data_IF_123552851606
#
_entry.id   IF_123552851606
#
_cell.length_a   1.000
_cell.length_b   1.000
_cell.length_c   1.000
_cell.angle_alpha   90.00
_cell.angle_beta   90.00
_cell.angle_gamma   90.00
#
_symmetry.space_group_name_H-M   'P 1'
#
loop_
_entity.id
_entity.type
_entity.pdbx_description
1 polymer ?
#
# COMPACT_ATOMS: atom_id res chain seq x y z
N UNK A 1 -17.16 -11.86 19.86
CA UNK A 1 -17.94 -10.28 19.34
C UNK A 1 -16.34 -10.36 19.49
N UNK A 2 -15.28 -9.90 18.02
CA UNK A 2 -14.35 -9.98 17.84
C UNK A 2 -14.54 -8.23 17.55
N UNK A 3 -13.45 -7.20 18.37
CA UNK A 3 -13.53 -5.64 18.30
C UNK A 3 -12.33 -5.60 17.01
N UNK A 4 -13.06 -5.68 15.80
CA UNK A 4 -12.62 -5.77 14.30
C UNK A 4 -11.72 -4.04 14.64
N UNK A 5 -10.67 -3.61 15.05
CA UNK A 5 -10.37 -2.08 14.95
C UNK A 5 -10.13 -1.80 13.33
N UNK A 6 -11.58 -0.92 13.07
CA UNK A 6 -11.09 -1.20 11.96
C UNK A 6 -10.55 0.04 11.86
N UNK A 7 -9.12 -0.39 11.26
CA UNK A 7 -7.98 1.05 11.08
C UNK A 7 -8.84 1.47 9.93
N UNK A 8 -8.99 2.80 9.84
CA UNK A 8 -8.82 3.94 8.97
C UNK A 8 -7.54 4.93 8.94
N UNK A 9 -7.26 4.83 7.37
CA UNK A 9 -6.01 5.20 7.44
C UNK A 9 -6.79 6.32 6.59
N UNK A 10 -5.49 7.80 7.27
CA UNK A 10 -5.05 9.02 5.89
C UNK A 10 -4.07 8.95 4.83
N UNK A 11 -3.73 8.89 3.95
CA UNK A 11 -2.68 8.95 3.06
C UNK A 11 -2.53 10.15 3.01
N UNK A 12 -1.63 11.28 3.17
CA UNK A 12 -1.55 12.63 2.90
C UNK A 12 -0.19 12.44 2.36
N UNK A 13 -0.11 12.77 0.83
CA UNK A 13 0.67 13.31 -0.09
C UNK A 13 1.51 15.03 0.71
N UNK A 14 2.30 15.14 0.85
CA UNK A 14 3.30 16.02 0.90
C UNK A 14 4.72 16.10 -0.38
N UNK A 15 4.42 17.16 -0.73
CA UNK A 15 5.27 17.91 -1.87
C UNK A 15 6.38 18.98 -1.47
N UNK A 16 7.75 18.53 -0.95
CA UNK A 16 8.67 20.11 -0.87
C UNK A 16 9.35 20.37 -1.70
N UNK A 17 9.16 20.17 -3.09
CA UNK A 17 9.69 20.93 -3.79
C UNK A 17 11.12 19.90 -4.60
N UNK A 18 11.91 19.39 -3.45
CA UNK A 18 13.14 18.23 -3.58
C UNK A 18 12.58 16.93 -3.45
N UNK A 19 11.70 16.90 -2.69
CA UNK A 19 11.70 15.28 -2.64
C UNK A 19 10.09 14.88 -2.47
N UNK A 20 8.95 14.13 -3.32
CA UNK A 20 7.53 13.86 -2.38
C UNK A 20 7.95 12.42 -1.68
N UNK A 21 7.35 12.99 -0.82
CA UNK A 21 7.42 12.13 0.53
C UNK A 21 5.59 11.88 0.75
N UNK A 22 5.05 10.30 0.76
CA UNK A 22 3.97 10.20 1.37
C UNK A 22 3.87 9.82 3.09
N UNK A 23 3.36 10.18 3.81
CA UNK A 23 2.69 9.84 5.01
C UNK A 23 1.30 8.94 5.15
N UNK A 24 1.34 8.03 5.44
CA UNK A 24 0.08 6.95 5.99
C UNK A 24 0.21 7.20 7.05
N UNK A 25 -1.34 7.15 7.71
CA UNK A 25 -1.40 8.09 9.29
C UNK A 25 -2.83 7.28 9.61
N UNK A 26 -2.16 6.47 10.99
CA UNK A 26 -3.82 5.58 11.47
C UNK A 26 -4.46 6.69 11.90
N UNK A 27 -5.94 6.68 11.51
CA UNK A 27 -6.59 7.67 12.34
C UNK A 27 -7.62 7.48 13.46
N UNK A 28 -7.80 5.81 13.08
CA UNK A 28 -9.19 5.11 14.17
C UNK A 28 -8.07 3.75 14.35
N UNK A 29 -8.23 3.48 15.69
CA UNK A 29 -8.05 4.26 16.76
C UNK A 29 -6.87 4.96 17.06
N UNK A 30 -7.56 6.51 17.56
CA UNK A 30 -6.39 7.99 17.54
C UNK A 30 -5.91 7.70 18.31
N UNK A 31 -5.65 6.86 19.30
CA UNK A 31 -4.74 6.38 20.30
C UNK A 31 -3.64 6.19 19.74
N UNK A 32 -3.05 5.48 18.22
CA UNK A 32 -2.25 4.94 17.85
C UNK A 32 -1.29 5.70 17.22
N UNK A 33 -0.18 6.61 17.66
CA UNK A 33 0.67 7.83 16.76
C UNK A 33 1.24 6.92 15.78
N UNK A 34 1.57 6.08 14.90
CA UNK A 34 2.07 5.89 14.05
C UNK A 34 1.75 6.46 12.41
N UNK A 35 2.56 6.87 12.35
CA UNK A 35 2.81 7.50 10.95
C UNK A 35 3.63 6.81 10.17
N UNK A 36 3.52 5.75 9.00
CA UNK A 36 4.51 5.33 8.55
C UNK A 36 4.66 6.57 6.70
N UNK A 37 6.38 6.23 6.47
CA UNK A 37 6.90 7.14 5.53
C UNK A 37 6.97 6.03 4.43
N UNK A 38 6.25 6.53 3.77
CA UNK A 38 6.22 5.77 2.26
C UNK A 38 6.75 6.52 1.18
N UNK A 39 7.89 5.82 -0.02
CA UNK A 39 8.42 6.30 -1.29
C UNK A 39 7.27 6.35 -2.36
N UNK A 40 6.77 7.39 -3.06
CA UNK A 40 6.19 6.77 -4.39
C UNK A 40 6.83 6.38 -5.25
N UNK A 41 6.48 5.56 -5.97
CA UNK A 41 6.42 4.72 -6.81
C UNK A 41 7.00 5.50 -8.44
N UNK A 42 8.12 4.86 -9.06
CA UNK A 42 7.52 5.74 -10.59
C UNK A 42 6.76 5.25 -11.70
N UNK A 43 5.97 4.12 -11.12
CA UNK A 43 5.09 3.58 -11.69
C UNK A 43 3.68 3.96 -11.35
N UNK A 44 2.69 4.02 -12.27
CA UNK A 44 1.15 4.77 -12.41
C UNK A 44 1.11 6.16 -11.79
N UNK A 45 -0.20 6.68 -11.93
CA UNK A 45 -0.21 8.59 -11.49
C UNK A 45 0.34 8.41 -10.20
N UNK A 46 0.87 9.86 -10.28
CA UNK A 46 1.31 10.33 -8.91
C UNK A 46 -0.10 10.29 -7.96
N UNK A 47 0.04 10.80 -6.26
CA UNK A 47 -0.79 10.71 -5.71
C UNK A 47 -1.08 12.20 -5.24
N UNK A 48 -1.78 12.72 -6.49
CA UNK A 48 -2.59 14.12 -6.62
C UNK A 48 -3.89 14.24 -5.45
N UNK A 49 -4.13 13.33 -4.94
CA UNK A 49 -5.45 13.34 -3.88
C UNK A 49 -4.90 12.67 -2.33
N UNK A 50 -5.82 13.67 -1.61
CA UNK A 50 -5.70 12.71 -0.23
C UNK A 50 -6.45 11.38 0.06
N UNK A 51 -6.32 10.59 0.65
CA UNK A 51 -7.34 9.20 1.13
C UNK A 51 -7.44 9.72 2.08
N UNK A 52 -8.77 10.09 2.73
CA UNK A 52 -9.46 9.97 3.72
C UNK A 52 -10.61 9.37 4.21
N UNK A 53 -11.17 8.36 3.49
CA UNK A 53 -11.63 7.48 4.14
C UNK A 53 -11.90 6.23 3.60
N UNK A 54 -10.62 5.43 3.06
CA UNK A 54 -9.87 4.55 2.63
C UNK A 54 -9.49 3.34 3.81
N UNK A 55 -9.80 2.48 3.53
CA UNK A 55 -9.43 1.21 4.38
C UNK A 55 -7.97 0.87 4.07
N UNK A 56 -6.68 0.41 4.61
CA UNK A 56 -6.00 -0.25 4.47
C UNK A 56 -6.27 -1.69 4.27
N UNK A 57 -5.95 -2.81 3.10
CA UNK A 57 -6.28 -4.06 3.29
C UNK A 57 -5.18 -4.96 2.53
N UNK A 58 -4.91 -6.03 3.43
CA UNK A 58 -4.33 -7.35 2.93
C UNK A 58 -4.65 -8.25 1.58
N UNK A 59 -3.73 -7.53 0.67
CA UNK A 59 -4.29 -9.13 -0.59
C UNK A 59 -4.88 -10.26 -0.01
N UNK A 60 -5.11 -11.23 -0.61
CA UNK A 60 -5.43 -12.48 -0.92
C UNK A 60 -4.94 -12.97 -2.34
N UNK A 61 -3.93 -13.56 -2.85
CA UNK A 61 -2.47 -13.79 -1.72
C UNK A 61 -1.93 -12.62 -1.71
N UNK A 62 -0.82 -12.82 -0.53
CA UNK A 62 -0.57 -11.22 0.37
C UNK A 62 0.38 -11.10 -1.21
N UNK A 63 0.99 -11.75 -1.85
CA UNK A 63 1.74 -10.81 -2.86
C UNK A 63 1.08 -10.47 -4.40
N UNK A 64 0.11 -11.03 -4.45
CA UNK A 64 -1.16 -10.58 -5.48
C UNK A 64 -0.23 -10.74 -7.11
N UNK A 65 0.47 -11.36 -7.17
CA UNK A 65 1.03 -12.34 -8.52
C UNK A 65 0.26 -12.58 -8.92
N UNK A 66 -0.99 -13.15 -8.93
CA UNK A 66 -1.82 -13.81 -9.40
C UNK A 66 -3.84 -12.98 -9.06
N UNK A 67 -4.76 -13.36 -9.45
CA UNK A 67 -6.29 -13.00 -8.96
C UNK A 67 -6.10 -12.50 -7.81
N UNK A 68 -6.55 -11.43 -7.01
CA UNK A 68 -6.53 -11.55 -5.83
C UNK A 68 -8.40 -12.06 -5.35
N UNK A 69 -8.42 -12.85 -4.54
CA UNK A 69 -9.69 -13.25 -3.85
C UNK A 69 -10.24 -12.56 -3.57
N UNK A 70 -9.86 -12.01 -2.46
CA UNK A 70 -10.68 -10.99 -1.32
C UNK A 70 -10.80 -9.48 -1.69
N UNK A 71 -11.27 -9.39 -3.56
CA UNK A 71 -11.54 -7.98 -4.34
C UNK A 71 -12.62 -7.75 -3.75
N UNK A 72 -13.68 -8.19 -3.02
CA UNK A 72 -14.84 -7.77 -2.44
C UNK A 72 -14.26 -6.80 -1.40
N UNK A 73 -13.05 -6.44 -0.48
CA UNK A 73 -12.67 -6.37 0.65
C UNK A 73 -11.57 -4.82 0.11
N UNK A 74 -11.06 -5.14 -1.24
CA UNK A 74 -9.85 -4.31 -1.96
C UNK A 74 -10.66 -3.68 -2.51
N UNK A 75 -11.88 -3.38 -3.03
CA UNK A 75 -12.84 -2.72 -3.58
C UNK A 75 -12.92 -1.39 -3.34
N UNK A 76 -12.14 -0.27 -3.99
CA UNK A 76 -12.81 1.68 -3.71
C UNK A 76 -11.54 1.49 -1.94
N UNK A 77 -10.68 0.63 -1.80
CA UNK A 77 -9.79 0.61 -0.67
C UNK A 77 -8.19 0.26 -1.20
N UNK A 78 -7.35 0.93 -0.63
CA UNK A 78 -6.02 0.69 -0.33
C UNK A 78 -5.58 -0.60 -0.05
N UNK A 79 -4.73 -1.02 -1.44
CA UNK A 79 -4.18 -2.62 -1.36
C UNK A 79 -2.98 -2.62 -0.89
N UNK A 80 -2.78 -3.56 0.83
CA UNK A 80 -1.23 -3.39 0.78
C UNK A 80 -0.75 -4.94 0.74
N UNK A 81 0.26 -5.13 -0.35
CA UNK A 81 0.88 -6.02 -0.79
C UNK A 81 2.38 -6.34 0.27
N UNK A 82 2.70 -8.07 -0.03
CA UNK A 82 3.88 -8.18 0.03
C UNK A 82 5.25 -7.94 -0.92
N UNK A 83 6.09 -7.73 -0.93
CA UNK A 83 7.04 -7.66 -1.87
C UNK A 83 7.33 -8.77 -2.18
N UNK A 84 7.92 -9.96 -3.27
CA UNK A 84 8.77 -10.81 -4.15
C UNK A 84 7.61 -11.48 -4.74
N UNK A 85 8.54 -12.62 -5.29
CA UNK A 85 7.16 -13.43 -6.34
C UNK A 85 6.52 -12.57 -8.04
N UNK A 86 6.96 -11.90 -7.63
CA UNK A 86 6.85 -11.20 -9.13
C UNK A 86 6.91 -9.68 -9.31
N UNK A 87 6.83 -8.68 -10.58
CA UNK A 87 7.16 -7.43 -10.52
C UNK A 87 6.21 -6.49 -9.73
N UNK A 88 6.93 -4.98 -9.31
CA UNK A 88 5.56 -4.76 -9.21
C UNK A 88 4.62 -3.73 -10.00
N UNK A 89 4.91 -4.19 -11.14
CA UNK A 89 3.38 -4.06 -11.86
C UNK A 89 2.67 -4.40 -12.28
N UNK A 90 3.11 -5.56 -11.83
CA UNK A 90 2.32 -7.32 -12.34
C UNK A 90 1.17 -7.00 -10.82
N UNK A 91 1.74 -6.60 -9.23
CA UNK A 91 0.79 -6.64 -8.62
C UNK A 91 -0.28 -5.22 -9.00
N UNK A 92 0.66 -4.30 -8.84
CA UNK A 92 -0.65 -3.29 -8.85
C UNK A 92 -1.78 -3.46 -10.00
N UNK A 93 -1.71 -3.97 -11.49
CA UNK A 93 -2.19 -4.71 -12.19
C UNK A 93 -3.47 -5.27 -11.51
N UNK A 94 -3.13 -6.34 -11.02
CA UNK A 94 -3.44 -7.56 -10.34
C UNK A 94 -4.66 -6.88 -8.98
N UNK A 95 -4.19 -5.69 -8.52
CA UNK A 95 -5.01 -4.90 -7.10
C UNK A 95 -5.90 -3.78 -7.89
N UNK A 96 -5.07 -3.82 -8.97
CA UNK A 96 -6.62 -2.17 -9.23
C UNK A 96 -7.54 -2.85 -10.51
N UNK A 97 -7.34 -4.32 -10.82
CA UNK A 97 -8.24 -5.22 -11.47
C UNK A 97 -9.90 -5.66 -10.23
N UNK A 98 -8.80 -5.99 -8.75
CA UNK A 98 -9.77 -5.92 -8.00
C UNK A 98 -10.61 -4.86 -7.40
N UNK A 99 -10.31 -3.70 -8.15
CA UNK A 99 -11.30 -2.88 -7.54
C UNK A 99 -10.11 -1.39 -6.73
N UNK A 100 -8.88 -1.75 -6.35
CA UNK A 100 -8.26 -1.27 -5.26
C UNK A 100 -8.22 0.89 -5.45
N UNK A 101 -7.94 0.95 -5.41
CA UNK A 101 -7.71 2.72 -5.30
C UNK A 101 -6.20 3.48 -5.64
N UNK A 102 -5.50 2.69 -4.95
CA UNK A 102 -4.09 2.77 -5.02
C UNK A 102 -2.95 1.32 -4.13
N UNK A 103 -2.13 1.21 -4.28
CA UNK A 103 -1.29 0.35 -3.93
C UNK A 103 -0.25 0.60 -2.97
N UNK A 104 0.17 -0.21 -1.93
CA UNK A 104 1.32 -0.03 -1.08
C UNK A 104 1.58 -1.56 -1.16
N UNK A 105 2.78 -1.23 -1.56
CA UNK A 105 3.63 -2.66 -1.49
C UNK A 105 4.90 -2.29 -0.06
N UNK A 106 5.06 -3.69 0.69
CA UNK A 106 6.32 -3.51 1.59
C UNK A 106 6.80 -4.89 1.62
N UNK A 107 8.18 -3.95 1.98
CA UNK A 107 9.57 -5.32 1.78
C UNK A 107 9.24 -6.71 2.60
N UNK A 108 9.00 -7.40 1.88
CA UNK A 108 9.63 -8.97 3.02
C UNK A 108 10.33 -9.45 3.72
N UNK A 109 11.48 -8.55 3.50
CA UNK A 109 12.56 -8.60 5.37
C UNK A 109 11.48 -7.78 6.20
N UNK A 110 11.15 -7.92 7.27
CA UNK A 110 10.42 -7.63 8.34
C UNK A 110 11.72 -6.22 9.23
N UNK A 111 12.95 -7.02 8.98
CA UNK A 111 13.89 -5.76 9.73
C UNK A 111 14.40 -4.90 8.42
N UNK A 112 14.04 -4.52 7.67
CA UNK A 112 14.20 -3.05 6.56
C UNK A 112 13.59 -2.26 6.96
N UNK A 113 14.64 -1.36 7.19
CA UNK A 113 14.08 0.44 7.33
C UNK A 113 14.36 1.06 6.09
N UNK A 114 14.58 0.70 5.32
CA UNK A 114 15.12 1.34 3.84
C UNK A 114 13.94 1.30 3.24
N UNK A 115 13.45 2.39 2.28
CA UNK A 115 12.45 2.61 1.24
C UNK A 115 13.16 2.54 -0.11
N UNK A 116 12.40 2.01 -1.28
CA UNK A 116 12.81 2.05 -2.67
C UNK A 116 12.23 2.43 -3.70
N UNK A 117 12.40 2.89 -4.63
CA UNK A 117 11.69 3.37 -5.31
C UNK A 117 10.50 2.44 -6.64
N UNK A 118 9.39 2.13 -6.42
CA UNK A 118 9.07 0.92 -7.49
C UNK A 118 8.96 1.52 -8.91
N UNK A 119 9.58 0.47 -9.71
CA UNK A 119 10.22 0.69 -10.82
C UNK A 119 9.15 -0.28 -11.99
N UNK A 120 9.02 0.18 -12.71
CA UNK A 120 8.57 -0.50 -14.34
C UNK A 120 9.71 -1.83 -14.57
N UNK A 121 8.99 -2.54 -15.36
CA UNK A 121 9.63 -4.26 -15.35
C UNK A 121 9.10 -4.68 -17.19
N UNK A 122 9.94 -3.46 -18.03
CA UNK A 122 9.93 -3.60 -19.44
C UNK A 122 8.90 -4.40 -20.19
N UNK A 123 7.67 -4.82 -19.65
CA UNK A 123 6.35 -5.04 -20.26
C UNK A 123 5.56 -4.46 -21.04
N UNK A 124 6.09 -3.50 -21.41
CA UNK A 124 5.03 -2.09 -21.83
C UNK A 124 4.17 -1.83 -21.01
N UNK A 125 3.20 -2.63 -19.92
CA UNK A 125 2.13 -2.47 -19.32
C UNK A 125 1.83 -1.71 -18.98
N UNK A 126 0.84 -0.45 -18.70
CA UNK A 126 0.45 0.94 -17.61
C UNK A 126 -0.16 0.64 -16.93
N UNK A 127 0.17 1.10 -15.37
CA UNK A 127 -0.29 1.08 -14.03
C UNK A 127 -1.11 2.28 -13.94
N UNK A 128 -2.45 1.87 -13.42
CA UNK A 128 -3.51 2.80 -13.98
C UNK A 128 -3.85 3.57 -12.11
N UNK A 129 -3.54 2.91 -11.15
CA UNK A 129 -3.70 3.19 -9.44
C UNK A 129 -2.41 3.77 -9.04
N UNK A 130 -2.37 4.76 -8.57
CA UNK A 130 -1.01 5.33 -7.49
C UNK A 130 -0.16 4.33 -6.77
N UNK A 131 1.19 3.90 -6.77
CA UNK A 131 2.01 2.97 -6.04
C UNK A 131 2.51 3.29 -5.04
N UNK A 132 3.00 3.06 -3.84
CA UNK A 132 3.82 3.58 -3.12
C UNK A 132 4.30 2.34 -2.44
N UNK A 133 5.80 2.52 -1.84
CA UNK A 133 6.57 1.56 -1.21
C UNK A 133 6.90 1.77 0.26
N UNK A 134 6.47 0.75 1.23
CA UNK A 134 7.08 0.65 2.47
C UNK A 134 8.14 0.14 3.00
N UNK A 135 8.79 0.17 4.20
CA UNK A 135 9.70 -0.39 4.56
C UNK A 135 9.34 -2.12 5.63
N UNK A 136 10.10 -2.89 5.19
CA UNK A 136 9.63 -4.09 5.41
C UNK A 136 9.45 -3.96 7.57
N UNK A 137 9.71 -3.06 8.23
CA UNK A 137 9.90 -3.23 9.64
C UNK A 137 8.28 -2.58 10.04
N UNK A 138 8.24 -1.63 8.79
CA UNK A 138 6.65 -0.88 9.36
C UNK A 138 5.22 -1.48 8.89
N UNK A 139 5.65 -2.30 7.35
CA UNK A 139 4.59 -2.90 7.29
C UNK A 139 4.52 -4.69 7.63
N UNK A 140 5.32 -4.71 8.08
CA UNK A 140 5.19 -5.90 9.38
C UNK A 140 4.12 -5.73 10.95
N UNK A 141 4.83 -4.26 11.05
CA UNK A 141 3.83 -4.21 12.32
C UNK A 141 2.61 -3.68 12.35
N UNK A 142 2.07 -3.60 10.89
CA UNK A 142 0.93 -3.34 10.45
C UNK A 142 -0.13 -4.35 10.00
N UNK A 143 0.45 -5.33 9.74
CA UNK A 143 0.71 -6.96 9.35
C UNK A 143 -0.40 -7.04 11.02
N UNK A 144 0.88 -7.14 11.42
CA UNK A 144 0.41 -7.68 13.13
C UNK A 144 -1.02 -6.91 13.79
N UNK A 145 -1.48 -5.75 13.34
CA UNK A 145 -2.37 -5.04 13.58
C UNK A 145 -3.51 -5.73 13.11
N UNK A 146 -3.40 -5.80 11.58
CA UNK A 146 -4.83 -6.54 11.37
C UNK A 146 -4.96 -8.07 11.34
N UNK A 147 -4.19 -8.54 12.50
CA UNK A 147 -4.02 -9.94 12.85
C UNK A 147 -4.41 -10.22 13.97
N UNK A 148 -4.86 -9.05 14.94
CA UNK A 148 -5.44 -8.88 16.41
C UNK A 148 -6.88 -8.18 16.07
#
# INVERSE_FOLDING_TARGET
MLLLLELVFILISISNGENDYLHLRVINPSTLPFTYRLSPGQIGPHFNTTFTSTSLVLTEPPHACELVSNAHEVNRNIALIIRGGCSFVTKAINAHVAGAVAVIVYDFNRKAIHTFSMIQDDTSRRVQIPCAFMNGKDGYVICILFKF
#
